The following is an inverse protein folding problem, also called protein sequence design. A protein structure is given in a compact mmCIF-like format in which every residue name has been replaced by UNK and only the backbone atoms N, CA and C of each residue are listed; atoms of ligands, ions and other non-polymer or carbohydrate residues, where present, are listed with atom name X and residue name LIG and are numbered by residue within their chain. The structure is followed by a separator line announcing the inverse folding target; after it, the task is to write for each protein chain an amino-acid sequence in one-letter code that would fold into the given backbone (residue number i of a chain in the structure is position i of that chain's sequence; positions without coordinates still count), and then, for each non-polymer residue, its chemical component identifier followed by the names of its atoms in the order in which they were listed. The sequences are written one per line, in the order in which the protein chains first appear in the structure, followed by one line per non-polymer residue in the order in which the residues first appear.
data_IF_911866183528
#
_entry.id   IF_911866183528
#
_cell.length_a   1.000
_cell.length_b   1.000
_cell.length_c   1.000
_cell.angle_alpha   90.00
_cell.angle_beta   90.00
_cell.angle_gamma   90.00
#
_symmetry.space_group_name_H-M   'P 1'
#
loop_
_entity.id
_entity.type
_entity.pdbx_description
1 polymer ?
#
# COMPACT_ATOMS: atom_id res chain seq x y z
N UNK A 1 -11.76 -13.02 -22.71
CA UNK A 1 -11.50 -11.71 -21.82
C UNK A 1 -12.65 -11.06 -20.51
N UNK A 2 -12.73 -11.77 -19.87
CA UNK A 2 -14.45 -11.17 -18.81
C UNK A 2 -14.28 -9.53 -18.90
N UNK A 3 -15.59 -9.02 -18.99
CA UNK A 3 -15.89 -7.91 -19.04
C UNK A 3 -15.14 -7.23 -17.50
N UNK A 4 -14.35 -6.33 -17.73
CA UNK A 4 -13.77 -5.91 -16.36
C UNK A 4 -14.82 -5.26 -15.64
N UNK A 5 -15.17 -5.11 -14.55
CA UNK A 5 -16.34 -5.00 -13.71
C UNK A 5 -15.45 -3.62 -13.63
N UNK A 6 -16.53 -2.61 -13.70
CA UNK A 6 -16.01 -0.78 -13.03
C UNK A 6 -15.91 -0.80 -11.54
N UNK A 7 -14.67 0.08 -12.00
CA UNK A 7 -14.32 0.31 -10.20
C UNK A 7 -15.08 0.38 -8.89
N UNK A 8 -16.06 1.34 -9.62
CA UNK A 8 -17.59 1.45 -8.45
C UNK A 8 -18.08 0.48 -8.40
N UNK A 9 -18.46 -0.80 -8.75
CA UNK A 9 -18.74 -1.65 -8.72
C UNK A 9 -18.14 -2.88 -7.81
N UNK A 10 -16.66 -2.42 -7.34
CA UNK A 10 -16.13 -3.34 -6.59
C UNK A 10 -15.76 -2.69 -5.24
N UNK A 11 -16.74 -2.31 -3.85
CA UNK A 11 -16.43 -1.68 -3.24
C UNK A 11 -14.90 -2.19 -2.51
N UNK A 12 -14.39 -3.63 -2.17
CA UNK A 12 -13.31 -4.11 -1.97
C UNK A 12 -12.10 -3.20 -2.48
N UNK A 13 -12.04 -3.61 -3.45
CA UNK A 13 -10.97 -2.82 -4.50
C UNK A 13 -11.19 -0.98 -4.23
N UNK A 14 -12.01 -0.67 -4.09
CA UNK A 14 -12.15 0.99 -3.62
C UNK A 14 -11.49 1.18 -2.19
N UNK A 15 -12.19 0.40 -1.59
CA UNK A 15 -11.60 0.26 0.05
C UNK A 15 -9.76 0.29 0.06
N UNK A 16 -9.45 -1.06 -0.59
CA UNK A 16 -8.22 -1.22 -0.34
C UNK A 16 -6.73 -0.05 -1.18
N UNK A 17 -7.67 0.11 -2.55
CA UNK A 17 -6.88 1.59 -3.06
C UNK A 17 -6.69 2.79 -1.84
N UNK A 18 -7.91 2.92 -1.29
CA UNK A 18 -7.86 4.05 -0.50
C UNK A 18 -7.47 3.61 0.85
N UNK A 19 -7.15 2.44 1.25
CA UNK A 19 -6.38 2.06 2.26
C UNK A 19 -4.86 2.01 2.10
N UNK A 20 -4.45 1.71 0.47
CA UNK A 20 -3.16 2.05 0.28
C UNK A 20 -2.54 3.29 0.39
N UNK A 21 -3.63 4.43 0.14
CA UNK A 21 -3.45 5.87 -0.51
C UNK A 21 -3.36 6.40 1.14
N UNK A 22 -3.97 5.96 2.17
CA UNK A 22 -4.09 6.69 3.50
C UNK A 22 -2.86 6.02 4.04
N UNK A 23 -2.37 4.63 3.91
CA UNK A 23 -1.19 4.29 4.69
C UNK A 23 0.00 4.64 3.97
N UNK A 24 0.62 5.15 2.76
CA UNK A 24 1.65 5.61 2.52
C UNK A 24 1.38 7.41 2.62
N UNK A 25 0.48 8.12 2.52
CA UNK A 25 0.18 9.73 2.42
C UNK A 25 0.05 10.32 4.04
N UNK A 26 -1.04 8.85 4.55
CA UNK A 26 -1.37 9.63 6.13
C UNK A 26 -2.29 10.87 5.97
N UNK A 27 -2.84 11.25 5.01
CA UNK A 27 -3.20 12.78 4.90
C UNK A 27 -4.57 12.54 6.20
N UNK A 28 -5.09 11.47 6.50
CA UNK A 28 -6.11 12.12 7.65
C UNK A 28 -5.54 12.52 8.80
N UNK A 29 -4.35 12.97 9.20
CA UNK A 29 -3.39 13.20 9.87
C UNK A 29 -3.50 14.56 10.18
N UNK A 30 -3.87 15.71 8.87
CA UNK A 30 -4.55 17.19 8.38
C UNK A 30 -5.63 17.68 9.02
N UNK A 31 -6.78 16.25 9.32
CA UNK A 31 -7.69 16.51 9.24
C UNK A 31 -8.35 16.43 10.68
N UNK A 32 -8.41 17.80 11.39
CA UNK A 32 -8.83 17.70 12.65
C UNK A 32 -9.93 16.74 12.87
N UNK A 33 -10.37 15.67 13.79
CA UNK A 33 -11.26 14.45 13.70
C UNK A 33 -11.15 13.59 13.05
N UNK A 34 -10.83 13.40 12.14
CA UNK A 34 -10.06 12.21 10.66
C UNK A 34 -9.24 11.29 12.21
N UNK A 35 -8.10 11.55 12.43
CA UNK A 35 -7.49 10.63 13.37
C UNK A 35 -8.10 10.20 14.48
N UNK A 36 -9.67 10.82 14.67
CA UNK A 36 -10.32 9.61 15.56
C UNK A 36 -11.17 8.42 15.32
N UNK A 37 -11.65 8.61 14.09
CA UNK A 37 -12.06 7.79 13.04
C UNK A 37 -10.97 6.95 12.73
N UNK A 38 -10.03 7.45 12.37
CA UNK A 38 -8.79 5.87 12.17
C UNK A 38 -9.09 5.52 10.57
N UNK A 39 -9.26 6.39 9.33
CA UNK A 39 -9.84 5.87 8.87
C UNK A 39 -9.03 4.69 7.74
N UNK A 40 -7.91 4.84 7.80
CA UNK A 40 -7.02 3.61 7.40
C UNK A 40 -7.53 2.05 8.39
N UNK A 41 -7.65 1.97 9.62
CA UNK A 41 -7.87 1.04 10.21
C UNK A 41 -9.86 0.78 9.69
N UNK A 42 -10.77 1.53 9.71
CA UNK A 42 -11.63 0.86 9.21
C UNK A 42 -11.98 0.30 7.94
N UNK A 43 -10.95 1.09 6.68
CA UNK A 43 -11.08 0.35 5.31
C UNK A 43 -10.32 -0.99 5.43
N UNK A 44 -9.38 -1.34 6.39
CA UNK A 44 -8.85 -2.51 6.66
C UNK A 44 -9.62 -3.40 7.17
N UNK A 45 -10.40 -3.18 8.13
CA UNK A 45 -11.11 -4.31 9.40
C UNK A 45 -12.32 -4.18 8.13
N UNK A 46 -12.63 -3.41 7.11
CA UNK A 46 -14.01 -3.06 6.17
C UNK A 46 -13.30 -4.24 5.36
N UNK A 47 -12.18 -4.45 4.55
CA UNK A 47 -11.37 -5.27 3.36
C UNK A 47 -11.39 -6.58 3.81
N UNK A 48 -10.86 -7.22 5.14
CA UNK A 48 -10.95 -8.35 5.32
C UNK A 48 -12.10 -8.99 5.90
N UNK A 49 -13.30 -7.87 6.45
CA UNK A 49 -14.41 -8.73 6.63
C UNK A 49 -15.22 -9.21 5.12
N UNK A 50 -14.76 -8.50 4.17
CA UNK A 50 -15.04 -8.60 2.65
C UNK A 50 -14.89 -9.51 2.20
N UNK A 51 -13.49 -9.92 2.49
CA UNK A 51 -13.34 -11.03 1.73
C UNK A 51 -13.41 -12.17 2.97
N UNK A 52 -14.10 -12.41 4.06
CA UNK A 52 -14.65 -13.67 4.43
C UNK A 52 -15.44 -13.83 4.38
N UNK A 53 -16.33 -13.01 4.32
CA UNK A 53 -18.09 -13.58 3.89
C UNK A 53 -17.92 -13.63 2.41
N UNK A 54 -17.07 -13.27 1.36
CA UNK A 54 -17.09 -12.90 0.00
C UNK A 54 -15.61 -13.93 -0.86
N UNK A 55 -14.72 -15.06 -0.01
CA UNK A 55 -13.60 -15.13 -0.65
C UNK A 55 -13.50 -15.83 -2.48
N UNK A 56 -14.28 -16.52 -2.83
CA UNK A 56 -14.56 -16.49 -4.14
C UNK A 56 -14.83 -15.24 -5.04
N UNK A 57 -14.82 -14.46 -4.55
CA UNK A 57 -15.41 -13.33 -5.61
C UNK A 57 -13.63 -12.28 -4.78
N UNK A 58 -13.22 -12.33 -4.36
CA UNK A 58 -12.05 -11.55 -3.50
C UNK A 58 -10.69 -11.98 -3.84
N UNK A 59 -10.96 -14.03 -4.10
CA UNK A 59 -9.59 -14.69 -4.28
C UNK A 59 -9.51 -14.96 -5.44
N UNK A 60 -8.54 -14.60 -6.53
CA UNK A 60 -8.58 -15.62 -7.95
C UNK A 60 -7.20 -16.49 -7.85
N UNK A 61 -7.27 -17.92 -7.65
CA UNK A 61 -6.15 -18.88 -7.88
C UNK A 61 -5.16 -18.88 -8.17
N UNK A 62 -6.10 -18.17 -9.55
CA UNK A 62 -4.46 -18.28 -11.00
C UNK A 62 -3.66 -16.87 -10.21
N UNK A 63 -3.99 -16.19 -9.26
CA UNK A 63 -2.86 -14.91 -8.81
C UNK A 63 -1.40 -15.80 -8.65
N UNK A 64 -1.49 -17.00 -7.71
CA UNK A 64 -0.58 -17.81 -7.10
C UNK A 64 0.21 -18.27 -8.55
N UNK A 65 -0.09 -18.75 -9.07
CA UNK A 65 0.65 -19.16 -10.62
C UNK A 65 1.74 -18.29 -11.02
N UNK A 66 2.01 -16.56 -10.92
CA UNK A 66 2.88 -15.25 -11.13
C UNK A 66 3.22 -15.37 -10.32
N UNK A 67 4.75 -15.00 -10.39
CA UNK A 67 6.05 -14.87 -9.76
C UNK A 67 6.15 -14.35 -8.35
N UNK A 68 5.65 -13.05 -8.72
CA UNK A 68 5.31 -12.00 -7.65
C UNK A 68 4.74 -12.18 -6.36
N UNK A 69 3.70 -12.27 -6.93
CA UNK A 69 2.54 -13.08 -5.18
C UNK A 69 3.41 -14.37 -4.80
N UNK A 70 3.56 -15.08 -5.34
CA UNK A 70 4.83 -16.20 -4.71
C UNK A 70 5.83 -15.99 -4.03
N UNK A 71 6.87 -14.83 -4.70
CA UNK A 71 7.93 -14.56 -3.64
C UNK A 71 7.02 -13.36 -2.48
N UNK A 72 6.51 -12.79 -2.94
CA UNK A 72 5.72 -11.92 -1.72
C UNK A 72 5.48 -12.68 -0.29
N UNK A 73 5.14 -14.17 -0.91
CA UNK A 73 4.37 -15.07 0.27
C UNK A 73 5.37 -15.78 1.22
N UNK A 74 6.68 -15.99 -0.39
CA UNK A 74 7.83 -16.43 0.37
C UNK A 74 8.67 -15.71 1.33
N UNK A 75 8.55 -14.61 1.44
CA UNK A 75 8.96 -13.17 2.02
C UNK A 75 8.13 -13.36 3.23
N UNK A 76 7.30 -13.54 3.12
CA UNK A 76 6.44 -13.66 4.33
C UNK A 76 6.64 -14.63 5.28
N UNK A 77 6.92 -15.87 4.19
CA UNK A 77 7.19 -17.37 5.29
C UNK A 77 8.62 -17.12 6.07
N UNK A 78 9.74 -16.37 5.01
CA UNK A 78 10.76 -16.32 5.63
C UNK A 78 10.94 -15.00 7.11
N UNK A 79 10.12 -14.75 6.84
CA UNK A 79 9.80 -13.53 7.83
C UNK A 79 9.47 -14.20 9.66
N UNK A 80 8.41 -14.74 8.99
CA UNK A 80 8.27 -15.96 10.30
C UNK A 80 9.01 -17.08 10.57
N UNK A 81 9.79 -17.77 9.39
CA UNK A 81 10.74 -18.77 9.79
C UNK A 81 12.01 -17.84 10.96
N UNK A 82 12.22 -16.51 10.45
CA UNK A 82 13.11 -16.09 11.49
C UNK A 82 12.37 -15.62 12.64
N UNK A 83 11.35 -15.78 13.20
CA UNK A 83 10.88 -16.04 14.78
C UNK A 83 11.43 -16.96 14.99
N UNK A 84 11.57 -18.14 14.53
CA UNK A 84 12.35 -19.09 15.17
C UNK A 84 13.57 -19.77 14.88
N UNK A 85 14.17 -19.03 14.00
CA UNK A 85 15.80 -19.14 13.58
C UNK A 85 16.42 -17.58 13.79
N UNK A 86 15.59 -16.75 14.34
CA UNK A 86 16.49 -15.34 14.42
C UNK A 86 17.15 -15.61 16.18
N UNK A 87 18.38 -14.30 15.64
CA UNK A 87 19.17 -14.34 16.78
C UNK A 87 18.68 -13.92 18.66
N UNK A 88 17.13 -13.26 17.94
CA UNK A 88 16.11 -13.30 19.74
C UNK A 88 15.15 -14.05 18.70
N UNK A 89 15.39 -15.46 19.53
CA UNK A 89 13.22 -16.20 19.46
C UNK A 89 12.50 -15.27 19.80
N UNK A 90 12.59 -14.76 21.03
CA UNK A 90 11.11 -14.11 22.06
C UNK A 90 11.26 -12.51 20.80
N UNK A 91 12.04 -11.52 20.63
CA UNK A 91 11.99 -10.79 20.04
C UNK A 91 11.56 -10.30 18.77
N UNK A 92 11.80 -11.36 18.30
CA UNK A 92 11.53 -11.68 16.78
C UNK A 92 10.07 -11.99 16.44
N UNK A 93 9.46 -13.32 17.13
CA UNK A 93 8.34 -13.62 17.54
C UNK A 93 6.98 -12.19 17.66
N UNK A 94 8.09 -11.53 19.22
CA UNK A 94 6.98 -10.22 19.45
C UNK A 94 7.16 -9.53 18.68
N UNK A 95 7.97 -9.16 17.86
CA UNK A 95 7.61 -7.96 16.79
C UNK A 95 6.56 -8.47 15.96
N UNK A 96 6.19 -9.74 15.34
CA UNK A 96 5.65 -10.30 13.92
C UNK A 96 4.37 -10.17 15.04
N UNK A 97 4.16 -10.87 15.95
CA UNK A 97 2.34 -10.46 16.68
C UNK A 97 2.05 -9.12 16.71
N UNK A 98 2.86 -7.89 17.20
CA UNK A 98 2.18 -7.03 17.73
C UNK A 98 2.35 -5.85 16.72
N UNK A 99 3.59 -5.80 15.39
CA UNK A 99 3.76 -4.65 14.84
C UNK A 99 3.90 -5.25 13.24
N UNK A 100 4.17 -6.54 12.85
CA UNK A 100 4.19 -6.90 11.57
C UNK A 100 2.83 -7.67 10.84
N UNK A 101 2.38 -8.03 11.68
CA UNK A 101 0.82 -9.15 11.18
C UNK A 101 -0.12 -7.94 10.52
N UNK A 102 -0.06 -6.61 10.84
CA UNK A 102 -0.53 -5.99 9.82
C UNK A 102 -0.32 -5.46 8.64
N UNK A 103 1.07 -5.98 8.16
CA UNK A 103 2.09 -5.45 6.96
C UNK A 103 1.83 -6.22 6.09
N UNK A 104 1.98 -8.11 6.48
CA UNK A 104 1.50 -9.19 6.04
C UNK A 104 -0.21 -9.35 5.81
N UNK A 105 -0.81 -9.00 6.70
CA UNK A 105 -2.47 -8.84 6.13
C UNK A 105 -2.42 -7.77 5.07
N UNK A 106 -2.32 -6.27 5.10
CA UNK A 106 -2.37 -5.97 4.20
C UNK A 106 -1.45 -5.98 2.61
N UNK A 107 0.05 -6.84 2.60
CA UNK A 107 0.17 -7.53 1.72
C UNK A 107 -0.68 -8.41 0.68
N UNK A 108 -0.87 -9.34 1.84
CA UNK A 108 -2.18 -10.59 1.24
C UNK A 108 -3.42 -10.42 0.48
N UNK A 109 -3.98 -8.82 1.30
CA UNK A 109 -5.16 -8.08 0.83
C UNK A 109 -5.01 -7.24 -0.93
N UNK A 110 -3.96 -6.94 -0.79
CA UNK A 110 -3.09 -6.71 -2.08
C UNK A 110 -3.42 -7.59 -3.03
N UNK A 111 -2.50 -8.77 -2.89
CA UNK A 111 -2.55 -9.90 -3.74
C UNK A 111 -3.75 -10.69 -3.84
N UNK A 112 -5.00 -10.88 -3.14
CA UNK A 112 -6.16 -11.17 -3.36
C UNK A 112 -7.03 -10.31 -4.30
N UNK A 113 -6.79 -8.38 -4.35
CA UNK A 113 -7.42 -7.67 -4.83
C UNK A 113 -6.80 -7.70 -6.38
N UNK A 114 -5.82 -8.63 -6.70
CA UNK A 114 -5.52 -8.74 -8.61
C UNK A 114 -6.14 -9.71 -9.40
N UNK A 115 -7.36 -9.25 -9.91
CA UNK A 115 -7.10 -9.94 -11.02
C UNK A 115 -7.19 -10.25 -12.35
N UNK A 116 -5.83 -8.75 -12.16
CA UNK A 116 -5.63 -8.71 -13.78
C UNK A 116 -4.66 -7.51 -13.83
N UNK A 117 -4.10 -7.49 -14.80
CA UNK A 117 -3.08 -6.08 -15.42
C UNK A 117 -3.23 -4.61 -15.19
N UNK A 118 -5.39 -4.60 -15.03
CA UNK A 118 -5.78 -3.34 -14.58
C UNK A 118 -5.75 -3.35 -13.28
N UNK A 119 -5.97 -4.07 -12.67
CA UNK A 119 -6.08 -3.56 -11.12
C UNK A 119 -4.39 -3.29 -10.50
N UNK A 120 -3.20 -4.05 -11.10
CA UNK A 120 -2.25 -3.57 -10.56
C UNK A 120 -1.55 -2.65 -11.05
N UNK A 121 -1.90 -1.72 -12.24
CA UNK A 121 -1.89 -0.40 -13.09
C UNK A 121 -2.49 0.56 -12.03
N UNK A 122 -3.80 -0.05 -11.56
CA UNK A 122 -4.44 1.05 -10.64
C UNK A 122 -4.03 1.23 -9.05
N UNK A 123 -3.34 0.00 -8.53
CA UNK A 123 -2.89 0.27 -7.30
C UNK A 123 -1.29 1.14 -7.54
N UNK A 124 -0.81 0.85 -8.64
CA UNK A 124 0.97 1.61 -9.23
C UNK A 124 0.03 3.16 -8.86
N UNK A 125 -1.08 3.58 -9.85
CA UNK A 125 -1.67 4.97 -9.93
C UNK A 125 -1.90 5.31 -8.38
N UNK A 126 -2.25 4.80 -7.74
CA UNK A 126 -3.17 5.24 -6.59
C UNK A 126 -1.77 5.26 -5.34
N UNK A 127 -0.65 4.37 -5.57
CA UNK A 127 0.71 4.66 -4.59
C UNK A 127 1.56 6.08 -5.13
N UNK A 128 1.67 6.40 -6.45
CA UNK A 128 2.27 7.30 -7.04
C UNK A 128 1.47 8.91 -6.60
N UNK A 129 0.07 8.52 -6.42
CA UNK A 129 -0.55 9.91 -5.87
C UNK A 129 -0.50 9.88 -4.57
N UNK A 130 -0.57 9.17 -3.75
CA UNK A 130 -0.52 8.85 -2.29
C UNK A 130 1.48 9.86 -2.01
N UNK A 131 1.99 8.53 -3.00
CA UNK A 131 3.49 9.59 -2.62
C UNK A 131 3.81 10.90 -2.99
N UNK A 132 3.08 11.29 -4.32
CA UNK A 132 3.27 12.98 -4.34
C UNK A 132 2.09 13.42 -2.97
N UNK A 133 1.43 13.09 -2.86
CA UNK A 133 0.66 13.99 -1.66
C UNK A 133 1.41 13.89 -0.24
N UNK A 134 2.08 12.67 -0.08
CA UNK A 134 3.16 12.47 1.01
C UNK A 134 4.65 13.36 1.05
N UNK A 135 4.94 13.41 -0.43
CA UNK A 135 6.07 14.86 -0.81
C UNK A 135 5.63 16.01 -0.52
N UNK A 136 4.73 16.27 -0.90
CA UNK A 136 3.90 17.53 -0.77
C UNK A 136 3.70 18.04 0.69
N UNK A 137 2.76 17.22 1.27
CA UNK A 137 3.18 17.25 2.59
C UNK A 137 4.41 17.43 3.90
N UNK A 138 5.45 16.11 3.84
CA UNK A 138 6.44 16.85 4.53
C UNK A 138 7.11 17.70 3.67
N UNK A 139 7.15 18.48 2.29
CA UNK A 139 7.77 19.64 2.29
C UNK A 139 7.09 20.57 2.21
N UNK A 140 6.24 21.01 2.46
CA UNK A 140 5.29 22.37 2.34
C UNK A 140 4.38 22.42 3.87
N UNK A 141 4.02 21.04 4.64
CA UNK A 141 3.29 21.07 5.70
C UNK A 141 4.26 20.99 7.18
N UNK A 142 4.97 19.65 6.76
CA UNK A 142 5.69 19.28 8.04
C UNK A 142 6.83 19.49 8.23
N UNK A 143 7.72 20.49 7.06
CA UNK A 143 8.65 20.79 7.04
C UNK A 143 10.15 20.17 7.44
N UNK A 144 10.10 18.85 6.80
CA UNK A 144 10.72 17.83 7.35
C UNK A 144 11.83 17.95 7.45
N UNK A 145 12.93 17.67 8.24
CA UNK A 145 14.29 18.57 8.54
C UNK A 145 15.00 16.95 8.72
N UNK A 146 16.34 17.21 8.96
CA UNK A 146 17.54 15.89 9.34
C UNK A 146 16.92 15.31 10.44
N UNK A 147 16.53 16.62 11.66
CA UNK A 147 16.42 16.01 13.06
C UNK A 147 14.93 16.68 13.58
N UNK A 148 13.85 16.32 12.32
CA UNK A 148 12.67 16.98 12.74
C UNK A 148 11.40 15.60 11.42
N UNK A 149 10.94 14.82 12.06
CA UNK A 149 9.94 14.03 11.46
C UNK A 149 8.84 14.63 11.19
N UNK A 150 7.82 13.93 10.63
CA UNK A 150 6.47 13.92 11.08
C UNK A 150 6.32 13.10 11.90
N UNK A 151 5.29 13.59 12.73
CA UNK A 151 4.64 12.57 13.90
C UNK A 151 4.66 10.81 13.85
N UNK A 152 4.50 10.51 12.21
CA UNK A 152 3.79 9.46 11.73
C UNK A 152 5.14 9.00 11.17
N UNK A 153 6.32 9.85 10.71
CA UNK A 153 7.41 9.39 9.72
C UNK A 153 8.55 9.97 9.92
N UNK A 154 9.67 9.72 9.99
CA UNK A 154 10.94 10.26 9.77
C UNK A 154 11.51 10.42 8.70
N UNK A 155 12.64 11.67 8.84
CA UNK A 155 13.32 11.93 7.30
C UNK A 155 13.63 10.42 6.26
N UNK A 156 13.82 9.84 7.40
CA UNK A 156 14.33 8.21 6.42
C UNK A 156 13.50 7.71 5.95
N UNK A 157 12.39 7.25 6.69
CA UNK A 157 11.11 6.74 6.22
C UNK A 157 10.61 7.63 4.71
N UNK A 158 10.47 8.80 4.91
CA UNK A 158 10.15 9.40 3.75
C UNK A 158 11.30 9.53 2.83
N UNK A 159 12.65 9.65 2.73
CA UNK A 159 13.07 9.20 1.64
C UNK A 159 13.16 7.87 1.15
N UNK A 160 13.00 6.68 1.80
CA UNK A 160 12.79 5.62 1.00
C UNK A 160 11.47 5.25 0.45
N UNK A 161 10.43 5.86 0.98
CA UNK A 161 9.03 5.92 0.32
C UNK A 161 9.34 6.58 -1.35
N UNK A 162 9.80 8.06 -1.24
CA UNK A 162 10.18 8.49 -2.45
C UNK A 162 11.04 7.76 -3.11
N UNK A 163 11.93 7.05 -2.68
CA UNK A 163 13.26 6.47 -3.92
C UNK A 163 12.75 5.38 -4.22
N UNK A 164 11.77 4.08 -3.71
CA UNK A 164 10.69 2.97 -3.81
C UNK A 164 9.72 4.00 -4.89
N UNK A 165 9.19 4.80 -4.86
CA UNK A 165 7.89 5.55 -5.83
C UNK A 165 9.19 5.85 -6.90
N UNK A 166 9.74 6.20 -7.57
CA UNK A 166 10.73 6.88 -8.62
C UNK A 166 10.41 5.87 -9.73
N UNK A 167 10.71 4.57 -9.47
CA UNK A 167 10.49 3.70 -10.72
C UNK A 167 8.97 3.30 -10.83
N UNK A 168 8.22 3.43 -9.77
CA UNK A 168 6.62 3.70 -10.03
C UNK A 168 6.22 4.78 -11.22
N UNK A 169 6.62 5.57 -10.57
CA UNK A 169 6.14 7.39 -11.77
C UNK A 169 6.64 6.98 -12.89
N UNK A 170 8.30 6.77 -13.30
CA UNK A 170 8.95 6.13 -14.24
C UNK A 170 7.87 5.25 -15.15
N UNK A 171 7.34 4.30 -14.32
CA UNK A 171 6.99 3.01 -15.38
C UNK A 171 5.26 3.63 -15.89
N UNK A 172 4.92 4.43 -14.69
CA UNK A 172 3.26 5.23 -15.62
C UNK A 172 3.86 6.28 -16.42
N UNK A 173 4.81 7.13 -16.45
CA UNK A 173 5.08 7.69 -17.41
C UNK A 173 5.19 7.22 -18.67
N UNK A 174 6.08 6.15 -18.87
CA UNK A 174 6.32 5.25 -19.93
C UNK A 174 4.90 4.57 -20.78
N UNK A 175 4.17 4.52 -19.50
CA UNK A 175 2.64 3.40 -20.42
C UNK A 175 1.58 4.23 -20.26
N UNK A 176 1.38 5.82 -20.06
CA UNK A 176 0.28 6.59 -19.46
C UNK A 176 0.61 7.53 -21.05
N UNK A 177 -0.52 8.10 -21.55
CA UNK A 177 -0.41 8.95 -22.28
C UNK A 177 -1.09 9.98 -21.90
N UNK A 178 -1.27 11.90 -22.21
CA UNK A 178 -1.83 12.64 -21.81
C UNK A 178 -1.64 12.93 -20.51
N UNK A 179 -3.06 13.48 -19.88
CA UNK A 179 -2.93 14.17 -18.55
C UNK A 179 -2.09 13.17 -17.57
N UNK A 180 -2.18 12.23 -17.54
CA UNK A 180 -1.74 10.96 -16.59
C UNK A 180 0.12 11.14 -16.32
N UNK A 181 0.43 11.46 -18.40
CA UNK A 181 2.06 11.36 -18.51
C UNK A 181 2.17 13.27 -17.29
N UNK A 182 1.86 13.82 -17.88
CA UNK A 182 2.28 15.69 -17.34
C UNK A 182 1.91 15.45 -15.65
N UNK A 183 1.24 14.92 -15.02
CA UNK A 183 1.10 14.30 -13.29
C UNK A 183 2.24 13.70 -12.95
N UNK A 184 2.74 13.00 -14.15
CA UNK A 184 3.84 11.84 -13.39
C UNK A 184 5.25 13.07 -13.38
N UNK A 185 5.29 13.84 -14.32
CA UNK A 185 6.31 14.93 -14.78
C UNK A 185 6.17 15.76 -13.48
N UNK A 186 5.00 16.22 -12.93
CA UNK A 186 4.94 17.48 -12.07
C UNK A 186 5.54 16.34 -10.61
N UNK A 187 5.02 15.15 -10.42
CA UNK A 187 5.59 14.71 -9.35
C UNK A 187 7.18 13.98 -8.80
N UNK A 188 7.50 14.26 -10.44
CA UNK A 188 9.50 13.95 -9.99
C UNK A 188 9.72 15.64 -9.73
N UNK A 189 9.33 16.57 -10.28
CA UNK A 189 9.81 17.83 -9.72
C UNK A 189 9.46 17.88 -8.00
#
# INVERSE_FOLDING_TARGET
RAAEKPLHKDPFRLALLFLLMETISKSSWLIPGMQTIRPAFLAFNFCILYVLIKPKQSLDPKTLTYRVPRLIIAQIVLACGSAVFGLSIGGSAFFIINSYWKTIAFALLLIASIRGLADVRRMVKAAVIATSILAFLSVFVFHVSKEGGTGAYDANDVGLIMVISIPLILLLLQTNKGRWRVFCYVALL
#
